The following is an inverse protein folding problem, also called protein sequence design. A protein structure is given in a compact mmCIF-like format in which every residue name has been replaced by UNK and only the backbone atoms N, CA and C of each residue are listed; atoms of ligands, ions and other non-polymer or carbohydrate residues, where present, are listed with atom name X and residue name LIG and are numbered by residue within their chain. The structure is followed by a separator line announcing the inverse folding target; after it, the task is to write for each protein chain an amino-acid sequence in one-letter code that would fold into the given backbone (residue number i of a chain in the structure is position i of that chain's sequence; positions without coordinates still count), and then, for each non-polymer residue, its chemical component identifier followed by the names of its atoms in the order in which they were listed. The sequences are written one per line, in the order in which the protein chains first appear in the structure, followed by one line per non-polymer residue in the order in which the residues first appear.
data_IF_315282086905
#
_entry.id   IF_315282086905
#
_cell.length_a   1.000
_cell.length_b   1.000
_cell.length_c   1.000
_cell.angle_alpha   90.00
_cell.angle_beta   90.00
_cell.angle_gamma   90.00
#
_symmetry.space_group_name_H-M   'P 1'
#
loop_
_entity.id
_entity.type
_entity.pdbx_description
1 polymer ?
#
# COMPACT_ATOMS: atom_id res chain seq x y z
N UNK A 1 -18.41 5.32 -13.73
CA UNK A 1 -17.60 5.62 -12.17
C UNK A 1 -17.86 7.74 -12.30
N UNK A 2 -18.46 7.74 -11.28
CA UNK A 2 -18.41 9.16 -11.48
C UNK A 2 -16.64 10.08 -11.64
N UNK A 3 -16.43 11.21 -11.75
CA UNK A 3 -15.16 11.62 -12.20
C UNK A 3 -14.53 11.88 -10.84
N UNK A 4 -15.22 12.24 -9.85
CA UNK A 4 -14.82 12.39 -8.57
C UNK A 4 -14.40 11.01 -7.90
N UNK A 5 -14.12 10.09 -8.35
CA UNK A 5 -13.85 8.59 -7.81
C UNK A 5 -12.47 8.76 -8.56
N UNK A 6 -12.21 8.87 -9.99
CA UNK A 6 -11.07 9.05 -10.51
C UNK A 6 -9.93 9.62 -10.16
N UNK A 7 -10.78 11.00 -9.65
CA UNK A 7 -10.00 12.13 -9.12
C UNK A 7 -9.24 11.83 -7.56
N UNK A 8 -10.19 11.19 -6.89
CA UNK A 8 -9.95 10.32 -5.72
C UNK A 8 -8.39 9.30 -5.60
N UNK A 9 -8.78 8.36 -6.32
CA UNK A 9 -8.01 7.47 -6.45
C UNK A 9 -6.14 7.80 -7.20
N UNK A 10 -6.84 8.61 -7.90
CA UNK A 10 -5.33 9.41 -8.19
C UNK A 10 -5.14 10.04 -7.21
N UNK A 11 -5.34 11.12 -6.61
CA UNK A 11 -4.77 11.77 -5.31
C UNK A 11 -4.41 11.29 -4.23
N UNK A 12 -5.13 10.00 -3.68
CA UNK A 12 -4.35 9.45 -2.74
C UNK A 12 -3.34 8.49 -3.45
N UNK A 13 -3.50 8.26 -4.29
CA UNK A 13 -2.37 7.04 -4.79
C UNK A 13 -1.21 7.85 -5.04
N UNK A 14 -1.36 9.06 -5.48
CA UNK A 14 0.53 9.91 -5.42
C UNK A 14 0.21 11.00 -4.17
N UNK A 15 -0.52 10.98 -3.27
CA UNK A 15 -0.27 11.55 -1.79
C UNK A 15 0.49 10.24 -0.95
N UNK A 16 0.01 8.84 -1.54
CA UNK A 16 0.43 8.28 -0.85
C UNK A 16 1.74 7.67 -1.23
N UNK A 17 2.17 7.55 -2.41
CA UNK A 17 3.79 7.42 -3.41
C UNK A 17 4.46 8.43 -2.66
N UNK A 18 4.22 9.40 -2.42
CA UNK A 18 5.19 10.71 -1.76
C UNK A 18 5.19 10.53 -0.53
N UNK A 19 4.36 10.10 0.11
CA UNK A 19 4.70 9.87 1.52
C UNK A 19 5.24 8.76 1.93
N UNK A 20 4.93 7.66 0.95
CA UNK A 20 6.18 6.41 0.94
C UNK A 20 7.03 6.34 0.71
N UNK A 21 7.75 7.60 -0.19
CA UNK A 21 9.52 7.79 -0.86
C UNK A 21 9.55 8.94 0.46
N UNK A 22 9.06 9.53 0.93
CA UNK A 22 9.57 10.58 2.11
C UNK A 22 10.28 9.79 3.08
N UNK A 23 9.39 8.79 3.68
CA UNK A 23 9.58 7.92 4.64
C UNK A 23 10.84 7.11 4.53
N UNK A 24 10.98 6.60 3.30
CA UNK A 24 11.94 5.39 2.98
C UNK A 24 13.12 6.53 2.67
N UNK A 25 12.91 7.56 2.54
CA UNK A 25 14.22 8.75 2.16
C UNK A 25 14.66 9.11 3.50
N UNK A 26 13.64 9.30 4.66
CA UNK A 26 14.01 9.24 6.10
C UNK A 26 14.75 8.65 6.95
N UNK A 27 14.29 6.94 6.64
CA UNK A 27 14.21 5.48 7.44
C UNK A 27 15.71 5.27 6.85
N UNK A 28 16.04 5.13 5.68
CA UNK A 28 17.03 5.13 5.15
C UNK A 28 18.57 5.98 4.95
N UNK A 29 18.25 6.94 5.45
CA UNK A 29 19.41 8.21 5.61
C UNK A 29 19.77 8.73 4.39
N UNK A 30 19.07 8.57 3.73
CA UNK A 30 18.94 9.20 2.15
C UNK A 30 18.83 8.09 0.78
N UNK A 31 19.42 8.69 0.21
CA UNK A 31 19.07 7.88 -1.33
C UNK A 31 20.20 6.35 -1.21
N UNK A 32 20.76 6.27 -0.34
CA UNK A 32 21.79 5.13 -0.33
C UNK A 32 21.25 3.78 -0.41
N UNK A 33 20.38 3.72 0.42
CA UNK A 33 19.00 2.58 0.27
C UNK A 33 18.86 2.37 -1.19
N UNK A 34 18.46 3.08 -1.30
CA UNK A 34 18.12 2.79 -3.04
C UNK A 34 19.64 2.47 -4.25
N UNK A 35 20.55 2.23 -3.62
CA UNK A 35 22.08 1.47 -4.61
C UNK A 35 21.91 0.38 -3.86
N UNK A 36 21.44 0.22 -2.83
CA UNK A 36 21.32 -1.51 -2.60
C UNK A 36 19.96 -2.25 -3.28
N UNK A 37 20.65 -3.50 -3.90
CA UNK A 37 19.50 -4.76 -4.55
C UNK A 37 17.71 -4.34 -3.31
N UNK A 38 18.27 -5.12 -2.17
CA UNK A 38 17.38 -4.90 -1.14
C UNK A 38 16.67 -3.60 -1.19
N UNK A 39 17.05 -2.80 -1.12
CA UNK A 39 16.38 -1.29 -0.62
C UNK A 39 15.30 -1.03 -1.89
N UNK A 40 16.25 -1.14 -3.08
CA UNK A 40 14.95 -0.96 -4.12
C UNK A 40 13.96 -1.97 -4.67
N UNK A 41 13.64 -2.93 -4.04
CA UNK A 41 12.83 -4.33 -3.88
C UNK A 41 11.86 -3.95 -2.93
N UNK A 42 12.71 -3.26 -1.60
CA UNK A 42 11.68 -2.58 -0.65
C UNK A 42 10.66 -1.52 -1.23
N UNK A 43 11.54 -0.47 -1.88
CA UNK A 43 11.13 0.31 -2.46
C UNK A 43 9.76 0.08 -3.69
N UNK A 44 10.18 -0.80 -4.72
CA UNK A 44 9.05 -1.53 -5.70
C UNK A 44 7.86 -1.93 -4.59
N UNK A 45 8.09 -2.74 -3.59
CA UNK A 45 6.92 -3.24 -3.17
C UNK A 45 6.55 -2.03 -2.43
N UNK A 46 6.73 -1.17 -1.59
CA UNK A 46 6.09 -0.32 -0.70
C UNK A 46 5.35 0.82 -2.11
N UNK A 47 5.90 0.88 -2.84
CA UNK A 47 5.26 1.62 -3.86
C UNK A 47 4.11 1.24 -4.67
N UNK A 48 3.95 -0.17 -5.11
CA UNK A 48 2.99 -0.60 -5.93
C UNK A 48 2.00 -0.56 -5.92
N UNK A 49 1.43 -0.68 -4.31
CA UNK A 49 0.20 -0.30 -3.97
C UNK A 49 -0.13 0.77 -4.57
N UNK A 50 0.44 2.03 -4.34
CA UNK A 50 -0.06 3.17 -4.51
C UNK A 50 0.21 3.81 -6.23
N UNK A 51 0.70 3.09 -6.94
CA UNK A 51 0.63 3.09 -8.57
C UNK A 51 -0.33 2.22 -8.92
N UNK A 52 -0.55 1.07 -8.35
CA UNK A 52 -2.30 0.49 -8.94
C UNK A 52 -3.46 1.29 -8.27
N UNK A 53 -3.24 2.15 -7.24
CA UNK A 53 -4.07 2.35 -6.83
C UNK A 53 -4.56 3.88 -7.64
N UNK A 54 -3.53 4.19 -8.29
CA UNK A 54 -3.29 5.60 -9.00
C UNK A 54 -3.86 5.60 -10.30
N UNK A 55 -3.51 3.91 -10.74
CA UNK A 55 -4.20 2.85 -12.27
C UNK A 55 -6.17 2.92 -11.83
N UNK A 56 -5.61 2.56 -10.54
CA UNK A 56 -7.19 2.19 -10.30
C UNK A 56 -8.96 3.05 -10.54
N UNK A 57 -8.35 4.15 -10.72
CA UNK A 57 -9.30 5.05 -11.29
C UNK A 57 -9.74 4.35 -12.82
N UNK A 58 -8.88 3.64 -13.52
CA UNK A 58 -9.17 3.03 -15.00
C UNK A 58 -9.71 1.60 -14.77
N UNK A 59 -9.27 1.00 -13.62
CA UNK A 59 -9.52 -0.81 -13.67
C UNK A 59 -10.54 -0.86 -12.67
N UNK A 60 -10.98 0.07 -11.53
CA UNK A 60 -12.00 -0.33 -10.26
C UNK A 60 -13.15 -0.62 -10.72
N UNK A 61 -13.57 0.32 -12.15
CA UNK A 61 -14.67 0.18 -12.65
C UNK A 61 -15.62 -1.40 -12.58
N UNK A 62 -14.88 -2.28 -12.24
CA UNK A 62 -15.18 -3.80 -12.43
C UNK A 62 -15.13 -4.10 -11.09
N UNK A 63 -15.77 -4.53 -10.27
CA UNK A 63 -16.14 -5.36 -9.02
C UNK A 63 -15.02 -6.33 -8.93
N UNK A 64 -14.92 -7.32 -9.89
CA UNK A 64 -14.47 -8.78 -9.29
C UNK A 64 -12.71 -7.95 -9.48
N UNK A 65 -12.21 -6.66 -10.24
CA UNK A 65 -10.94 -7.10 -10.03
C UNK A 65 -10.65 -6.02 -9.07
N UNK A 66 -11.60 -5.19 -8.50
CA UNK A 66 -11.44 -4.29 -7.07
C UNK A 66 -11.37 -5.36 -6.00
N UNK A 67 -12.23 -7.08 -6.01
CA UNK A 67 -12.01 -8.06 -5.07
C UNK A 67 -10.69 -8.40 -5.11
N UNK A 68 -10.00 -8.79 -6.00
CA UNK A 68 -8.95 -9.32 -6.34
C UNK A 68 -7.86 -8.20 -5.82
N UNK A 69 -7.95 -7.06 -6.10
CA UNK A 69 -6.92 -6.18 -5.69
C UNK A 69 -7.24 -5.99 -3.72
N UNK A 70 -8.45 -6.42 -3.68
CA UNK A 70 -8.64 -6.16 -2.17
C UNK A 70 -7.73 -7.75 -1.30
N UNK A 71 -8.18 -8.45 -2.18
CA UNK A 71 -7.50 -9.86 -1.89
C UNK A 71 -5.97 -10.11 -1.88
N UNK A 72 -6.18 -9.25 -2.77
CA UNK A 72 -4.49 -8.67 -2.81
C UNK A 72 -3.57 -7.84 -1.40
N UNK A 73 -4.41 -6.74 -1.63
CA UNK A 73 -3.63 -5.99 -0.47
C UNK A 73 -3.80 -6.49 1.01
N UNK A 74 -4.88 -7.48 1.28
CA UNK A 74 -4.99 -8.15 2.28
C UNK A 74 -3.84 -9.38 2.71
N UNK A 75 -3.53 -10.04 1.66
CA UNK A 75 -2.22 -10.90 1.31
C UNK A 75 -0.97 -9.99 1.99
N UNK A 76 -1.12 -9.03 1.34
CA UNK A 76 0.42 -7.76 1.75
C UNK A 76 0.24 -7.52 3.32
N UNK A 77 -0.76 -7.52 3.69
CA UNK A 77 -1.01 -6.99 4.97
C UNK A 77 -0.10 -8.15 6.11
N UNK A 78 -0.79 -9.59 5.66
CA UNK A 78 -0.58 -10.66 6.29
C UNK A 78 1.24 -10.80 6.25
N UNK A 79 1.33 -11.25 5.17
CA UNK A 79 2.65 -11.38 4.65
C UNK A 79 3.80 -10.05 5.42
N UNK A 80 3.71 -8.73 5.62
CA UNK A 80 4.15 -8.26 6.38
C UNK A 80 4.32 -8.09 7.62
N UNK A 81 2.84 -8.43 8.55
CA UNK A 81 2.62 -8.54 9.32
C UNK A 81 3.42 -10.11 10.04
N UNK A 82 3.33 -10.95 9.57
CA UNK A 82 4.48 -12.14 9.38
C UNK A 82 5.30 -12.12 10.12
N UNK A 83 5.81 -11.03 8.36
CA UNK A 83 7.55 -11.02 8.88
C UNK A 83 8.00 -10.02 10.18
N UNK A 84 7.20 -9.22 10.16
CA UNK A 84 6.98 -7.98 11.67
C UNK A 84 7.08 -9.13 12.43
N UNK A 85 6.30 -10.02 12.96
CA UNK A 85 6.15 -11.47 14.25
C UNK A 85 7.54 -12.14 14.21
N UNK A 86 8.09 -12.59 12.71
CA UNK A 86 9.46 -13.01 12.79
C UNK A 86 10.45 -12.38 13.30
N UNK A 87 10.54 -10.85 13.05
CA UNK A 87 11.56 -10.04 13.42
C UNK A 87 11.43 -9.63 15.13
N UNK A 88 10.11 -9.79 15.41
CA UNK A 88 10.01 -9.58 17.15
C UNK A 88 10.41 -10.90 18.21
N UNK A 89 10.20 -11.91 17.18
CA UNK A 89 10.03 -13.20 18.25
C UNK A 89 10.77 -14.18 17.71
N UNK A 90 11.30 -14.43 16.79
CA UNK A 90 12.25 -15.63 16.19
C UNK A 90 13.64 -14.81 15.85
N UNK A 91 14.08 -13.70 15.47
CA UNK A 91 15.36 -13.33 15.14
C UNK A 91 15.34 -11.74 15.43
N UNK A 92 14.94 -11.50 17.43
CA UNK A 92 14.90 -9.86 17.45
C UNK A 92 15.68 -9.04 17.21
N UNK A 93 15.55 -8.25 16.21
CA UNK A 93 16.43 -7.10 15.92
C UNK A 93 15.36 -6.37 16.19
N UNK A 94 15.29 -5.44 17.27
CA UNK A 94 13.70 -4.60 17.39
C UNK A 94 14.32 -3.31 16.93
N UNK A 95 15.51 -2.61 16.40
CA UNK A 95 15.58 -1.83 15.41
C UNK A 95 15.59 -1.85 14.12
N UNK A 96 16.14 -3.03 13.68
CA UNK A 96 15.74 -3.01 12.59
C UNK A 96 13.81 -3.31 11.90
N UNK A 97 13.28 -3.78 12.83
CA UNK A 97 11.71 -4.18 13.09
C UNK A 97 11.34 -3.00 12.95
N UNK A 98 11.24 -2.12 14.02
CA UNK A 98 10.54 -0.84 14.37
C UNK A 98 10.55 0.15 12.93
N UNK A 99 12.06 0.32 12.53
CA UNK A 99 12.02 1.06 11.36
C UNK A 99 11.78 0.86 10.13
N UNK A 100 12.14 -0.22 9.42
CA UNK A 100 12.02 -1.42 8.20
C UNK A 100 10.45 -1.59 7.88
N UNK A 101 10.23 -2.46 9.41
CA UNK A 101 8.70 -3.61 9.03
C UNK A 101 7.59 -2.72 9.28
N UNK A 102 7.76 -1.52 10.29
CA UNK A 102 7.08 -0.64 10.48
C UNK A 102 5.88 -0.45 9.33
N UNK A 103 6.74 0.66 8.74
CA UNK A 103 6.41 1.34 7.41
C UNK A 103 5.60 0.76 6.23
N UNK A 104 6.10 -0.53 6.25
CA UNK A 104 5.68 -1.42 4.49
C UNK A 104 3.91 -2.15 5.64
N UNK A 105 4.11 -2.44 6.81
CA UNK A 105 2.92 -2.61 7.33
C UNK A 105 1.77 -1.85 7.57
N UNK A 106 2.40 -0.26 8.33
CA UNK A 106 1.24 0.68 8.15
C UNK A 106 1.01 1.21 6.27
N UNK A 107 1.69 0.97 5.55
CA UNK A 107 1.28 1.18 4.55
C UNK A 107 0.37 0.35 3.74
N UNK A 108 0.61 -0.60 3.71
CA UNK A 108 -0.33 -2.57 3.31
C UNK A 108 -1.39 -2.09 4.03
N UNK A 109 -1.82 -1.63 5.68
CA UNK A 109 -2.65 -1.00 6.12
C UNK A 109 -3.62 -0.05 5.62
N UNK A 110 -2.92 1.13 5.50
CA UNK A 110 -3.80 2.32 4.74
C UNK A 110 -3.93 1.66 3.06
N UNK A 111 -3.11 0.96 2.50
CA UNK A 111 -3.89 0.49 1.20
C UNK A 111 -5.01 -0.27 1.21
N UNK A 112 -5.02 -1.34 2.04
CA UNK A 112 -6.06 -1.80 2.33
C UNK A 112 -7.49 -1.60 3.03
N UNK A 113 -7.54 -0.43 3.85
CA UNK A 113 -8.62 0.56 3.91
C UNK A 113 -9.11 1.60 3.64
N UNK A 114 -8.02 2.05 1.98
CA UNK A 114 -8.59 2.68 1.42
C UNK A 114 -9.59 1.91 0.15
N UNK A 115 -8.84 1.03 -0.34
CA UNK A 115 -9.57 -0.07 -0.87
C UNK A 115 -10.75 -0.86 -0.52
N UNK A 116 -10.96 -0.89 0.83
CA UNK A 116 -12.41 -1.38 1.84
C UNK A 116 -13.25 -0.46 1.15
N UNK A 117 -12.77 1.34 1.53
CA UNK A 117 -13.88 2.83 1.88
C UNK A 117 -14.00 2.51 0.12
N UNK A 118 -13.22 2.45 -1.11
CA UNK A 118 -13.68 2.83 -2.33
C UNK A 118 -14.19 1.32 -3.12
N UNK A 119 -14.63 0.12 -2.11
CA UNK A 119 -15.37 -0.86 -2.67
C UNK A 119 -16.94 -0.53 -1.79
N UNK A 120 -16.49 -0.14 -0.93
CA UNK A 120 -18.00 0.06 -0.11
C UNK A 120 -18.87 1.11 -0.87
N UNK A 121 -18.14 2.85 -1.00
CA UNK A 121 -18.39 3.92 -1.92
C UNK A 121 -19.12 3.29 -3.14
N UNK A 122 -18.24 2.32 -3.87
CA UNK A 122 -19.04 2.25 -5.15
C UNK A 122 -20.47 0.81 -4.82
N UNK A 123 -19.75 0.16 -3.81
CA UNK A 123 -21.16 -0.86 -3.59
C UNK A 123 -22.40 0.08 -3.40
N UNK A 124 -22.70 1.27 -2.62
CA UNK A 124 -23.51 1.64 -2.52
C UNK A 124 -24.05 2.52 -3.28
N UNK A 125 -23.17 3.38 -4.39
CA UNK A 125 -23.81 3.55 -5.24
C UNK A 125 -24.20 2.98 -6.70
N UNK A 126 -23.84 2.04 -6.69
CA UNK A 126 -24.76 1.02 -7.08
C UNK A 126 -26.02 -0.04 -6.95
N UNK A 127 -26.53 0.66 -5.74
CA UNK A 127 -27.65 0.36 -5.30
C UNK A 127 -28.49 1.41 -5.06
N UNK A 128 -27.75 2.27 -5.23
CA UNK A 128 -29.21 4.09 -5.79
C UNK A 128 -29.56 3.82 -6.92
N UNK A 129 -29.15 3.05 -7.91
CA UNK A 129 -29.60 2.94 -9.14
C UNK A 129 -29.97 1.76 -9.81
#
# INVERSE_FOLDING_TARGET
MPISFRAASLLVGLTGAAIAIGFEWYAATGWLFLTERTGLLITLWTMLPYVMMSLGGYFFHRRDIQKHWLSFCAFEVLVVAWIYLQTIVIYPDPQGALIFLFLPLLQAGLNLAVGVVFYYLQYRSDQQH
#
